data_IF_304385552099
#
_entry.id   IF_304385552099
#
_cell.length_a   1.000
_cell.length_b   1.000
_cell.length_c   1.000
_cell.angle_alpha   90.00
_cell.angle_beta   90.00
_cell.angle_gamma   90.00
#
_symmetry.space_group_name_H-M   'P 1'
#
loop_
_entity.id
_entity.type
_entity.pdbx_description
1 polymer ?
#
# COMPACT_ATOMS: atom_id res chain seq x y z
N UNK A 1 13.32 37.77 29.40
CA UNK A 1 13.80 37.05 28.82
C UNK A 1 13.53 35.41 28.74
N UNK A 2 12.44 35.36 27.72
CA UNK A 2 12.29 34.46 26.69
C UNK A 2 13.18 33.74 26.16
N UNK A 3 14.03 32.78 25.84
CA UNK A 3 14.78 32.32 25.15
C UNK A 3 14.03 31.64 24.14
N UNK A 4 13.82 32.47 23.08
CA UNK A 4 13.24 31.69 21.83
C UNK A 4 14.20 29.89 21.58
N UNK A 5 14.17 29.07 22.30
CA UNK A 5 14.78 27.56 21.69
C UNK A 5 13.72 27.88 20.16
N UNK A 6 14.51 27.81 19.22
CA UNK A 6 14.19 27.28 17.60
C UNK A 6 14.90 26.17 17.92
N UNK A 7 13.85 25.22 18.08
CA UNK A 7 14.21 23.50 17.99
C UNK A 7 14.71 23.61 16.12
N UNK A 8 16.23 23.70 16.33
CA UNK A 8 17.03 23.19 15.18
C UNK A 8 16.75 21.70 15.15
N UNK A 9 15.48 21.39 14.29
CA UNK A 9 15.20 19.71 13.62
C UNK A 9 16.40 19.51 13.11
N UNK A 10 17.29 18.13 13.73
CA UNK A 10 18.89 17.59 13.47
C UNK A 10 18.67 17.05 11.96
N UNK A 11 18.86 17.49 11.01
CA UNK A 11 18.81 17.15 9.94
C UNK A 11 19.29 15.88 9.41
N UNK A 12 18.11 14.58 9.20
CA UNK A 12 18.51 13.19 9.31
C UNK A 12 19.17 13.17 7.98
N UNK A 13 20.30 11.72 7.58
CA UNK A 13 20.62 11.60 6.76
C UNK A 13 19.39 10.72 5.62
N UNK A 14 19.52 10.46 4.50
CA UNK A 14 18.92 9.94 3.32
C UNK A 14 19.40 8.76 3.73
N UNK A 15 18.29 7.80 3.68
CA UNK A 15 18.17 5.89 3.83
C UNK A 15 18.49 6.08 4.83
N UNK A 16 18.14 6.61 6.19
CA UNK A 16 18.43 6.57 7.79
C UNK A 16 17.15 5.04 8.27
N UNK A 17 16.21 5.20 7.71
CA UNK A 17 15.46 4.07 8.01
C UNK A 17 15.18 3.40 6.66
N UNK A 18 15.62 2.53 6.74
CA UNK A 18 14.57 0.87 5.48
C UNK A 18 13.99 0.50 6.23
N UNK A 19 12.91 -0.40 5.13
CA UNK A 19 12.21 -1.40 5.20
C UNK A 19 11.61 -1.76 3.90
N UNK A 20 11.55 -3.19 4.06
CA UNK A 20 11.19 -4.15 3.12
C UNK A 20 9.60 -4.69 3.16
N UNK A 21 9.12 -4.82 2.21
CA UNK A 21 7.65 -5.21 2.57
C UNK A 21 7.17 -6.02 1.21
N UNK A 22 5.58 -6.02 1.25
CA UNK A 22 4.81 -6.37 0.61
C UNK A 22 4.24 -5.09 -0.02
N UNK A 23 4.45 -4.59 -1.23
CA UNK A 23 3.39 -3.35 -1.39
C UNK A 23 2.07 -4.05 -2.26
N UNK A 24 1.09 -3.46 -1.19
CA UNK A 24 -0.23 -4.10 -1.70
C UNK A 24 -1.32 -2.57 -1.56
N UNK A 25 -2.01 -3.03 -3.20
CA UNK A 25 -3.47 -1.74 -3.42
C UNK A 25 -4.47 -2.25 -2.54
N UNK A 26 -4.45 -1.52 -1.74
CA UNK A 26 -5.72 -1.72 -0.85
C UNK A 26 -7.17 -1.40 -2.16
N UNK A 27 -8.19 -1.78 -2.05
CA UNK A 27 -9.86 -1.63 -2.32
C UNK A 27 -10.31 -1.93 -1.68
N UNK A 28 -10.78 -0.42 -1.40
CA UNK A 28 -12.09 -0.12 -0.31
C UNK A 28 -13.37 0.28 -0.82
N UNK A 29 -14.31 -0.74 -0.47
CA UNK A 29 -15.78 -0.86 -1.10
C UNK A 29 -17.02 -0.92 -0.20
N UNK A 30 -17.96 -0.47 0.06
CA UNK A 30 -18.85 -0.66 1.14
C UNK A 30 -20.02 -1.87 0.49
N UNK A 31 -19.96 -3.00 1.02
CA UNK A 31 -20.46 -4.20 -0.02
C UNK A 31 -21.51 -4.54 1.19
N UNK A 32 -22.98 -5.04 0.81
CA UNK A 32 -23.79 -5.83 1.59
C UNK A 32 -22.76 -7.36 1.98
N UNK A 33 -23.81 -7.82 3.32
CA UNK A 33 -23.23 -9.32 3.83
C UNK A 33 -23.34 -10.38 3.00
N UNK A 34 -24.61 -10.35 2.05
CA UNK A 34 -24.71 -11.38 1.18
C UNK A 34 -23.22 -11.31 0.31
N UNK A 35 -22.88 -10.60 -0.42
CA UNK A 35 -21.41 -10.47 -0.86
C UNK A 35 -20.38 -11.08 -0.36
N UNK A 36 -19.90 -11.01 0.72
CA UNK A 36 -19.11 -11.83 1.91
C UNK A 36 -19.20 -12.96 1.88
N UNK A 37 -20.68 -13.67 1.93
CA UNK A 37 -21.20 -15.01 2.34
C UNK A 37 -20.65 -15.74 0.87
N UNK A 38 -21.43 -15.13 -0.50
CA UNK A 38 -20.80 -15.67 -1.39
C UNK A 38 -18.87 -16.11 -2.07
N UNK A 39 -18.62 -15.40 -1.14
CA UNK A 39 -16.75 -15.66 -1.05
C UNK A 39 -16.40 -16.46 0.16
N UNK A 40 -17.30 -17.24 1.11
CA UNK A 40 -16.83 -17.42 2.42
C UNK A 40 -15.81 -16.59 3.11
N UNK A 41 -16.44 -15.02 3.00
CA UNK A 41 -15.63 -14.41 4.12
C UNK A 41 -16.20 -13.62 5.31
N UNK A 42 -15.70 -13.65 6.54
CA UNK A 42 -16.49 -13.21 7.64
C UNK A 42 -16.00 -11.70 7.31
N UNK A 43 -16.90 -11.03 8.62
CA UNK A 43 -16.44 -9.49 8.80
C UNK A 43 -15.25 -9.53 9.73
N UNK A 44 -14.35 -8.29 9.39
CA UNK A 44 -13.16 -8.56 10.02
C UNK A 44 -12.02 -9.38 10.03
N UNK A 45 -12.06 -9.80 9.03
CA UNK A 45 -11.34 -11.25 8.71
C UNK A 45 -10.43 -10.73 8.47
N UNK A 46 -8.61 -11.60 8.04
CA UNK A 46 -7.61 -10.52 7.39
C UNK A 46 -7.14 -12.32 6.75
N UNK A 47 -7.62 -12.58 5.88
CA UNK A 47 -6.95 -14.01 4.68
C UNK A 47 -5.97 -13.48 4.12
N UNK A 48 -5.44 -14.45 3.67
CA UNK A 48 -4.58 -14.80 2.27
C UNK A 48 -6.00 -15.39 1.15
N UNK A 49 -5.64 -15.13 -0.07
CA UNK A 49 -6.68 -15.23 -1.15
C UNK A 49 -6.08 -16.90 -1.55
N UNK A 50 -6.96 -17.49 -1.13
CA UNK A 50 -7.16 -18.85 -2.07
C UNK A 50 -7.90 -18.96 -3.13
N UNK A 51 -8.14 -20.25 -3.68
CA UNK A 51 -9.29 -20.28 -5.13
C UNK A 51 -10.69 -20.23 -5.08
N UNK A 52 -11.00 -20.04 -3.88
CA UNK A 52 -12.23 -19.84 -2.99
C UNK A 52 -12.63 -18.04 -3.87
N UNK A 53 -11.76 -17.46 -3.60
CA UNK A 53 -11.91 -15.91 -3.73
C UNK A 53 -11.18 -15.85 -5.12
N UNK A 54 -11.38 -16.61 -6.32
CA UNK A 54 -11.26 -16.22 -7.15
C UNK A 54 -12.38 -15.47 -7.99
N UNK A 55 -11.98 -14.40 -8.77
CA UNK A 55 -13.07 -13.46 -9.59
C UNK A 55 -13.51 -12.41 -8.50
N UNK A 56 -12.98 -12.37 -7.28
CA UNK A 56 -13.43 -11.39 -5.94
C UNK A 56 -13.41 -9.73 -6.42
N UNK A 57 -11.95 -9.53 -7.26
CA UNK A 57 -11.44 -8.25 -7.30
C UNK A 57 -12.65 -8.13 -8.69
N UNK A 58 -12.79 -8.26 -9.77
CA UNK A 58 -13.35 -8.71 -11.00
C UNK A 58 -14.57 -8.13 -10.72
N UNK A 59 -15.27 -9.03 -9.33
CA UNK A 59 -16.80 -8.86 -9.30
C UNK A 59 -16.59 -7.68 -8.34
N UNK A 60 -15.85 -7.06 -7.61
CA UNK A 60 -15.79 -6.09 -6.61
C UNK A 60 -16.29 -4.97 -7.06
N UNK A 61 -15.04 -5.06 -8.45
CA UNK A 61 -14.78 -3.08 -8.99
C UNK A 61 -15.65 -3.34 -10.02
N UNK A 62 -16.56 -4.04 -10.32
CA UNK A 62 -17.74 -4.35 -11.38
C UNK A 62 -18.71 -3.73 -10.64
N UNK A 63 -19.17 -4.40 -9.60
CA UNK A 63 -20.37 -4.18 -8.86
C UNK A 63 -20.28 -3.11 -7.91
N UNK A 64 -19.71 -2.53 -7.13
CA UNK A 64 -19.16 -1.21 -6.71
C UNK A 64 -18.42 -0.20 -7.11
N UNK A 65 -19.32 0.56 -7.92
CA UNK A 65 -18.58 1.43 -8.54
C UNK A 65 -17.47 2.60 -7.90
N UNK A 66 -18.11 2.99 -6.58
CA UNK A 66 -17.68 3.54 -5.39
C UNK A 66 -16.61 3.56 -4.76
N UNK A 67 -15.62 2.61 -5.44
CA UNK A 67 -14.75 1.82 -4.82
C UNK A 67 -13.46 2.49 -4.51
N UNK A 68 -13.07 3.07 -3.75
CA UNK A 68 -11.06 3.46 -3.56
C UNK A 68 -10.26 2.53 -3.47
N UNK A 69 -9.02 3.32 -4.66
CA UNK A 69 -7.89 2.95 -4.36
C UNK A 69 -7.04 3.33 -3.01
N UNK A 70 -6.01 2.70 -2.47
CA UNK A 70 -5.16 3.86 -1.22
C UNK A 70 -3.96 2.84 -1.53
N UNK A 71 -2.82 3.22 -1.01
CA UNK A 71 -1.72 2.80 -1.25
C UNK A 71 -1.67 1.64 -0.05
N UNK A 72 -1.52 0.93 -0.07
CA UNK A 72 -1.41 0.02 1.53
C UNK A 72 -0.20 -1.22 1.73
N UNK A 73 -0.31 -1.97 2.35
CA UNK A 73 0.74 -2.63 2.48
C UNK A 73 1.52 -2.36 4.20
N UNK A 74 1.61 -2.96 4.94
CA UNK A 74 2.27 -2.74 6.27
C UNK A 74 3.25 -1.92 6.63
N UNK A 75 4.14 -2.58 5.92
CA UNK A 75 5.89 -2.10 6.07
C UNK A 75 5.58 -0.95 5.11
N UNK A 76 5.07 -0.62 4.26
CA UNK A 76 4.80 0.80 3.19
C UNK A 76 4.19 1.74 4.39
N UNK A 77 2.87 1.40 4.65
CA UNK A 77 2.13 2.19 5.66
C UNK A 77 2.67 2.69 6.96
N UNK A 78 3.54 1.56 8.44
CA UNK A 78 4.89 2.08 8.71
C UNK A 78 5.82 3.54 8.37
N UNK A 79 6.07 2.96 7.28
CA UNK A 79 7.06 3.51 6.65
C UNK A 79 7.00 5.42 6.16
N UNK A 80 5.75 5.21 5.55
CA UNK A 80 4.87 6.52 5.30
C UNK A 80 4.79 7.27 6.66
N UNK A 81 4.05 6.71 7.38
CA UNK A 81 3.57 7.10 8.70
C UNK A 81 5.25 7.97 9.74
N UNK A 82 6.27 7.36 9.41
CA UNK A 82 7.45 7.57 10.17
C UNK A 82 7.92 8.62 9.51
N UNK A 83 7.89 8.49 7.98
CA UNK A 83 7.96 9.71 7.10
C UNK A 83 7.25 11.30 7.29
N UNK A 84 6.09 10.79 7.33
CA UNK A 84 5.51 12.20 7.60
C UNK A 84 5.81 12.15 9.60
N UNK A 85 6.19 11.19 10.21
CA UNK A 85 6.48 12.62 11.71
C UNK A 85 7.47 12.95 11.62
N UNK A 86 8.78 12.68 10.99
CA UNK A 86 10.27 13.01 10.59
C UNK A 86 10.30 14.71 9.92
N UNK A 87 8.70 14.41 9.14
CA UNK A 87 8.32 15.77 7.79
C UNK A 87 10.05 16.28 7.33
N UNK A 88 10.72 14.91 7.09
CA UNK A 88 11.94 15.32 6.31
C UNK A 88 11.81 14.43 4.56
N UNK A 89 12.04 14.26 3.51
CA UNK A 89 11.89 13.77 3.05
C UNK A 89 13.27 12.86 2.35
N UNK A 90 13.37 11.89 1.82
CA UNK A 90 14.25 10.86 1.65
C UNK A 90 15.12 9.90 2.78
N UNK A 91 14.95 10.54 3.68
CA UNK A 91 15.14 9.96 5.29
C UNK A 91 14.61 8.27 5.13
N UNK A 92 12.98 8.27 4.72
CA UNK A 92 13.00 6.56 4.65
C UNK A 92 13.09 6.06 3.12
N UNK A 93 13.65 5.07 3.19
CA UNK A 93 13.61 4.07 2.13
C UNK A 93 12.49 2.92 1.81
N UNK A 94 11.96 2.55 1.35
CA UNK A 94 11.35 1.52 0.98
C UNK A 94 11.47 0.66 -0.09
N UNK A 95 11.56 -0.79 -0.18
CA UNK A 95 11.55 -1.85 -1.55
C UNK A 95 10.52 -2.56 -1.10
N UNK A 96 9.90 -3.06 -2.46
CA UNK A 96 8.98 -4.27 -2.81
C UNK A 96 9.09 -4.47 -4.09
N UNK A 97 8.32 -6.10 -3.97
CA UNK A 97 8.04 -6.10 -5.77
C UNK A 97 6.54 -6.01 -6.09
N UNK A 98 6.37 -5.21 -7.19
CA UNK A 98 5.28 -5.12 -7.77
C UNK A 98 4.97 -5.79 -9.02
N UNK A 99 3.42 -5.55 -9.82
CA UNK A 99 3.58 -6.41 -10.85
C UNK A 99 3.72 -4.86 -12.28
N UNK A 100 3.86 -5.48 -13.21
CA UNK A 100 4.00 -4.40 -14.50
C UNK A 100 2.11 -3.79 -14.62
N UNK A 101 1.61 -3.43 -13.96
CA UNK A 101 0.29 -2.89 -14.01
C UNK A 101 0.20 -1.40 -13.69
N UNK A 102 -0.58 -1.06 -14.00
CA UNK A 102 -1.72 1.13 -13.70
C UNK A 102 -1.44 0.38 -11.92
N UNK A 103 -1.77 -0.66 -11.79
CA UNK A 103 -1.60 -0.11 -10.18
C UNK A 103 -0.71 -0.18 -9.63
N UNK A 104 0.73 -0.51 -9.89
CA UNK A 104 2.00 -0.13 -9.00
C UNK A 104 2.50 1.32 -9.57
N UNK A 105 1.94 1.59 -10.40
CA UNK A 105 1.93 3.35 -10.81
C UNK A 105 1.26 4.36 -9.58
N UNK A 106 0.13 3.60 -9.17
CA UNK A 106 -0.71 4.34 -7.92
C UNK A 106 0.41 4.05 -6.53
N UNK A 107 0.92 2.97 -6.63
CA UNK A 107 1.72 2.89 -5.59
C UNK A 107 2.78 3.59 -5.52
N UNK A 108 3.56 3.49 -6.18
CA UNK A 108 4.55 4.49 -6.70
C UNK A 108 4.26 5.87 -6.48
N UNK A 109 3.31 6.45 -6.99
CA UNK A 109 3.13 7.91 -7.10
C UNK A 109 2.41 8.65 -5.48
N UNK A 110 1.41 7.57 -4.99
CA UNK A 110 1.04 7.62 -3.52
C UNK A 110 2.28 7.68 -2.48
N UNK A 111 3.28 6.57 -2.21
CA UNK A 111 4.57 6.15 -1.71
C UNK A 111 5.71 7.81 -1.75
N UNK A 112 5.44 8.31 -3.22
CA UNK A 112 6.72 9.32 -3.91
C UNK A 112 5.98 10.57 -3.18
N UNK A 113 4.79 11.02 -2.80
CA UNK A 113 4.04 11.99 -2.49
C UNK A 113 4.06 12.24 -1.15
N UNK A 114 4.68 10.88 -0.67
CA UNK A 114 5.17 11.17 1.03
C UNK A 114 5.96 11.09 1.28
N UNK A 115 6.66 11.32 0.14
CA UNK A 115 8.26 11.64 0.76
C UNK A 115 9.43 10.57 1.27
N UNK A 116 9.13 9.17 0.71
CA UNK A 116 9.67 8.44 0.08
C UNK A 116 10.55 7.87 -0.73
N UNK A 117 11.75 7.76 -0.79
CA UNK A 117 12.91 7.50 -1.40
C UNK A 117 12.44 5.56 -2.24
N UNK A 118 11.72 5.78 -3.22
CA UNK A 118 11.63 4.46 -3.82
C UNK A 118 12.20 3.27 -4.22
N UNK A 119 12.47 1.89 -4.14
CA UNK A 119 12.86 1.33 -5.13
C UNK A 119 11.92 -0.36 -5.07
N UNK A 120 11.01 -0.13 -6.02
CA UNK A 120 10.09 -1.58 -6.30
C UNK A 120 10.92 -2.14 -7.61
N UNK A 121 10.94 -3.13 -7.19
CA UNK A 121 11.36 -4.76 -8.09
C UNK A 121 9.91 -4.72 -9.25
N UNK A 122 10.35 -4.76 -10.64
CA UNK A 122 9.34 -4.70 -11.16
C UNK A 122 9.28 -6.49 -11.98
N UNK A 123 8.39 -7.16 -11.18
CA UNK A 123 8.27 -8.41 -11.52
C UNK A 123 7.70 -8.54 -12.91
N UNK A 124 8.82 -9.17 -14.29
CA UNK A 124 8.09 -9.35 -15.46
C UNK A 124 8.58 -10.37 -15.88
N UNK A 125 8.95 -11.23 -15.11
CA UNK A 125 9.51 -12.58 -14.97
C UNK A 125 8.01 -13.55 -14.84
N UNK A 126 7.36 -14.59 -15.93
CA UNK A 126 6.47 -15.62 -15.25
C UNK A 126 5.47 -15.88 -16.89
N UNK A 127 5.38 -17.11 -16.87
CA UNK A 127 4.66 -17.80 -18.15
C UNK A 127 2.83 -17.09 -18.07
N UNK A 128 2.77 -16.68 -16.81
CA UNK A 128 1.65 -15.85 -15.94
C UNK A 128 1.90 -14.33 -16.06
N UNK A 129 1.30 -13.25 -16.44
CA UNK A 129 1.43 -12.25 -15.91
C UNK A 129 0.65 -11.52 -14.62
N UNK A 130 1.70 -11.43 -13.76
CA UNK A 130 2.29 -11.50 -12.22
C UNK A 130 1.64 -9.91 -12.38
N UNK A 131 0.43 -10.05 -10.99
CA UNK A 131 -0.25 -8.23 -10.99
C UNK A 131 0.15 -7.69 -9.98
N UNK A 132 0.12 -6.90 -9.35
CA UNK A 132 0.34 -6.36 -8.12
C UNK A 132 -0.13 -6.65 -7.32
N UNK A 133 0.16 -7.47 -6.34
CA UNK A 133 -0.93 -7.53 -5.14
C UNK A 133 -2.02 -6.67 -4.44
N UNK A 134 -3.22 -7.02 -3.93
CA UNK A 134 -3.78 -6.26 -3.63
C UNK A 134 -4.78 -6.58 -2.34
N UNK A 135 -5.19 -5.69 -1.38
CA UNK A 135 -6.55 -6.14 -0.01
C UNK A 135 -7.29 -5.32 -0.38
N UNK A 136 -8.24 -6.13 -0.06
CA UNK A 136 -9.62 -5.65 -0.34
C UNK A 136 -10.08 -5.53 1.44
N UNK A 137 -10.79 -4.41 1.51
CA UNK A 137 -11.59 -3.86 2.49
C UNK A 137 -13.07 -3.66 2.35
N UNK A 138 -13.63 -4.04 2.93
CA UNK A 138 -15.25 -4.58 3.08
C UNK A 138 -15.93 -4.10 4.02
#
# INVERSE_FOLDING_TARGET
MTSNESSDSKKLSEGTIFGIGNPLLDIIAEVPVSFLEVYNLKANDAILASEAHRGLNESLLRDYPHHQFVAGGATQNSIRAATWLLQQPNVCVYMGCVGQDKYHQLLHDAASKAGLLLSYQICTNSEERIQTGTCLFN
#
